data_IF_479912800409
#
_entry.id   IF_479912800409
#
_cell.length_a   1.000
_cell.length_b   1.000
_cell.length_c   1.000
_cell.angle_alpha   90.00
_cell.angle_beta   90.00
_cell.angle_gamma   90.00
#
_symmetry.space_group_name_H-M   'P 1'
#
loop_
_entity.id
_entity.type
_entity.pdbx_description
1 polymer ?
#
# COMPACT_ATOMS: atom_id res chain seq x y z
N UNK A 1 -1.73 10.67 -11.59
CA UNK A 1 -2.40 9.35 -11.23
C UNK A 1 -2.91 8.18 -12.31
N UNK A 2 -2.67 7.20 -12.29
CA UNK A 2 -3.57 6.10 -13.00
C UNK A 2 -4.16 5.59 -11.84
N UNK A 3 -5.69 5.79 -12.62
CA UNK A 3 -6.92 5.18 -11.70
C UNK A 3 -6.99 3.45 -12.25
N UNK A 4 -6.55 2.80 -11.33
CA UNK A 4 -6.96 1.19 -11.66
C UNK A 4 -8.59 1.17 -10.63
N UNK A 5 -9.38 -0.12 -12.12
CA UNK A 5 -10.67 -0.36 -12.16
C UNK A 5 -10.53 -1.52 -11.17
N UNK A 6 -11.27 -1.92 -10.10
CA UNK A 6 -11.35 -3.12 -9.16
C UNK A 6 -12.85 -3.21 -9.34
N UNK A 7 -13.12 -4.99 -8.90
CA UNK A 7 -14.43 -5.34 -8.67
C UNK A 7 -15.09 -4.41 -7.19
N UNK A 8 -16.67 -4.16 -7.40
CA UNK A 8 -17.31 -3.72 -6.16
C UNK A 8 -16.83 -4.79 -5.37
N UNK A 9 -16.76 -6.30 -5.14
CA UNK A 9 -16.45 -7.07 -4.12
C UNK A 9 -15.01 -6.63 -3.35
N UNK A 10 -14.15 -6.17 -4.69
CA UNK A 10 -12.78 -6.14 -4.08
C UNK A 10 -12.76 -4.91 -2.94
N UNK A 11 -13.30 -3.84 -3.59
CA UNK A 11 -14.11 -2.70 -2.92
C UNK A 11 -14.36 -2.60 -1.75
N UNK A 12 -15.01 -3.33 -1.64
CA UNK A 12 -15.89 -4.39 -0.12
C UNK A 12 -15.06 -4.74 1.12
N UNK A 13 -14.26 -5.70 0.19
CA UNK A 13 -13.14 -6.02 0.87
C UNK A 13 -11.86 -5.35 1.71
N UNK A 14 -11.15 -4.43 0.63
CA UNK A 14 -10.41 -3.32 0.91
C UNK A 14 -11.20 -2.37 2.13
N UNK A 15 -12.38 -1.90 1.76
CA UNK A 15 -13.06 -1.24 3.25
C UNK A 15 -13.28 -1.79 4.52
N UNK A 16 -13.64 -2.98 4.57
CA UNK A 16 -13.59 -3.99 5.86
C UNK A 16 -12.04 -3.72 6.40
N UNK A 17 -11.23 -4.33 5.00
CA UNK A 17 -9.84 -4.53 5.93
C UNK A 17 -9.05 -3.39 6.31
N UNK A 18 -9.18 -2.40 5.44
CA UNK A 18 -8.70 -1.21 5.96
C UNK A 18 -8.76 -0.38 7.34
N UNK A 19 -10.31 -0.77 7.46
CA UNK A 19 -10.82 -0.23 8.90
C UNK A 19 -10.33 -1.33 10.26
N UNK A 20 -10.09 -2.76 10.09
CA UNK A 20 -9.77 -3.65 10.89
C UNK A 20 -8.24 -3.35 10.64
N UNK A 21 -7.24 -2.89 9.96
CA UNK A 21 -5.83 -2.59 9.89
C UNK A 21 -5.70 -1.18 9.96
N UNK A 22 -6.85 -0.49 10.63
CA UNK A 22 -6.13 0.97 10.85
C UNK A 22 -5.26 1.65 9.70
N UNK A 23 -6.32 1.15 8.43
CA UNK A 23 -4.83 2.13 7.09
C UNK A 23 -6.15 2.91 6.47
N UNK A 24 -5.76 3.85 5.45
CA UNK A 24 -6.61 4.24 4.69
C UNK A 24 -6.88 3.31 3.32
N UNK A 25 -8.15 3.20 2.74
CA UNK A 25 -8.29 1.77 1.30
C UNK A 25 -7.26 1.81 0.18
N UNK A 26 -6.46 3.29 -0.08
CA UNK A 26 -5.59 3.75 -0.79
C UNK A 26 -4.54 2.96 -0.08
N UNK A 27 -3.96 2.91 0.86
CA UNK A 27 -2.68 2.32 1.56
C UNK A 27 -2.63 0.51 1.71
N UNK A 28 -4.25 0.54 2.34
CA UNK A 28 -4.48 -0.79 2.18
C UNK A 28 -4.50 -2.06 0.67
N UNK A 29 -4.78 -1.34 -0.32
CA UNK A 29 -4.91 -1.66 -1.88
C UNK A 29 -3.55 -1.62 -2.14
N UNK A 30 -2.45 -0.43 -1.90
CA UNK A 30 -0.80 -0.44 -1.94
C UNK A 30 -0.13 -1.78 -1.10
N UNK A 31 -0.54 -1.64 -0.11
CA UNK A 31 -0.25 -2.75 0.20
C UNK A 31 -0.30 -4.47 0.23
N UNK A 32 -1.74 -4.25 -0.47
CA UNK A 32 -1.95 -5.95 -1.21
C UNK A 32 -1.48 -5.93 -2.49
N UNK A 33 -0.87 -4.98 -3.25
CA UNK A 33 -0.03 -5.05 -4.50
C UNK A 33 1.13 -5.31 -4.23
N UNK A 34 1.58 -4.36 -3.18
CA UNK A 34 3.22 -4.40 -2.69
C UNK A 34 3.47 -6.16 -2.31
N UNK A 35 2.92 -6.84 -1.81
CA UNK A 35 2.93 -8.03 -1.29
C UNK A 35 2.65 -8.92 -2.26
N UNK A 36 1.62 -9.04 -3.26
CA UNK A 36 1.40 -9.87 -4.25
C UNK A 36 2.67 -9.65 -5.09
N UNK A 37 2.83 -8.32 -5.65
CA UNK A 37 3.98 -8.11 -6.15
C UNK A 37 5.62 -9.41 -5.64
N UNK A 38 5.80 -8.87 -4.65
CA UNK A 38 6.78 -9.86 -3.88
C UNK A 38 6.71 -10.94 -4.02
N UNK A 39 5.74 -11.63 -4.14
CA UNK A 39 5.02 -13.40 -3.48
C UNK A 39 5.28 -13.62 -5.23
N UNK A 40 4.81 -13.02 -6.10
CA UNK A 40 4.93 -13.33 -7.54
C UNK A 40 6.77 -13.00 -8.09
N UNK A 41 7.19 -12.47 -7.29
CA UNK A 41 8.93 -12.22 -7.29
C UNK A 41 9.66 -13.42 -6.70
N UNK A 42 9.25 -13.68 -6.11
CA UNK A 42 9.79 -14.84 -4.78
C UNK A 42 8.59 -16.01 -4.15
N UNK A 43 8.21 -16.62 -5.06
CA UNK A 43 7.56 -17.49 -4.96
C UNK A 43 7.66 -18.42 -3.69
N UNK A 44 9.54 -18.56 -3.28
CA UNK A 44 8.86 -19.60 -2.04
C UNK A 44 9.51 -18.73 -0.66
N UNK A 45 8.90 -17.25 -0.64
CA UNK A 45 9.34 -16.64 1.05
C UNK A 45 7.92 -16.81 1.18
N UNK A 46 8.11 -16.97 2.76
CA UNK A 46 6.70 -16.95 3.49
C UNK A 46 6.39 -15.18 3.15
N UNK A 47 5.29 -15.42 4.37
CA UNK A 47 4.44 -14.06 4.48
C UNK A 47 5.44 -13.21 5.10
N UNK A 48 5.86 -13.76 6.28
CA UNK A 48 6.62 -12.85 7.35
C UNK A 48 7.67 -12.59 6.54
N UNK A 49 8.36 -13.13 5.68
CA UNK A 49 9.70 -12.06 4.71
C UNK A 49 9.36 -11.80 4.09
N UNK A 50 8.26 -11.52 3.31
CA UNK A 50 7.94 -10.90 2.55
C UNK A 50 7.21 -9.55 3.10
N UNK A 51 6.68 -9.51 4.76
CA UNK A 51 6.94 -8.32 5.48
C UNK A 51 7.88 -7.83 5.80
N UNK A 52 9.09 -8.95 5.81
CA UNK A 52 10.35 -7.80 6.46
C UNK A 52 10.72 -7.13 5.49
N UNK A 53 10.73 -7.89 4.44
CA UNK A 53 11.27 -7.11 3.01
C UNK A 53 10.22 -5.79 2.95
N UNK A 54 9.28 -5.74 3.12
CA UNK A 54 8.60 -4.19 2.99
C UNK A 54 8.78 -3.20 4.01
N UNK A 55 9.24 -3.70 5.33
CA UNK A 55 9.66 -3.21 6.30
C UNK A 55 11.59 -2.19 6.08
N UNK A 56 11.85 -3.06 5.23
CA UNK A 56 13.33 -2.50 5.01
C UNK A 56 13.31 -1.83 3.66
N UNK A 57 12.74 -1.73 2.82
CA UNK A 57 12.00 -0.87 2.16
C UNK A 57 11.76 0.44 2.26
N UNK A 58 11.08 0.58 3.08
CA UNK A 58 10.35 1.54 4.08
C UNK A 58 11.18 2.75 4.45
N UNK A 59 12.01 1.61 5.65
CA UNK A 59 13.48 1.97 6.08
C UNK A 59 14.61 2.43 5.33
N UNK A 60 14.67 1.82 3.80
CA UNK A 60 15.80 2.75 2.75
C UNK A 60 15.08 3.66 2.27
N UNK A 61 13.80 4.12 2.47
CA UNK A 61 13.46 5.11 1.60
C UNK A 61 13.56 6.61 2.30
N UNK A 62 13.79 7.49 1.23
CA UNK A 62 14.03 9.09 2.14
C UNK A 62 12.50 9.64 2.38
N UNK A 63 12.12 9.65 3.57
CA UNK A 63 11.10 10.50 3.83
C UNK A 63 10.82 11.55 2.87
N UNK A 64 9.76 10.85 1.47
CA UNK A 64 9.73 12.44 1.05
C UNK A 64 8.36 12.90 1.63
N UNK A 65 9.09 13.96 2.70
CA UNK A 65 8.20 14.92 3.49
C UNK A 65 8.04 15.86 2.33
N UNK A 66 7.77 16.04 1.05
CA UNK A 66 7.18 17.15 -0.04
C UNK A 66 5.86 17.49 -0.28
N UNK A 67 5.11 17.10 0.67
CA UNK A 67 3.79 17.91 1.01
C UNK A 67 3.77 19.43 0.95
N UNK A 68 4.19 20.17 -0.39
CA UNK A 68 4.34 21.51 -0.11
C UNK A 68 2.86 22.03 -0.15
N UNK A 69 2.49 22.99 0.62
CA UNK A 69 1.84 23.31 1.74
C UNK A 69 0.80 23.74 0.08
N UNK A 70 -0.27 23.90 -0.08
CA UNK A 70 -1.50 23.88 -1.08
C UNK A 70 -1.36 25.78 -0.89
N UNK A 71 -0.94 26.48 -1.79
CA UNK A 71 -0.93 27.85 -1.93
C UNK A 71 -2.46 28.12 -1.68
N UNK A 72 -3.07 28.66 -0.19
CA UNK A 72 -4.16 29.43 0.33
C UNK A 72 -4.25 31.00 -0.86
N UNK A 73 -5.00 30.81 -1.96
CA UNK A 73 -5.93 32.12 -2.10
C UNK A 73 -5.10 33.71 -1.70
N UNK A 74 -5.33 34.19 -2.41
CA UNK A 74 -5.29 35.60 -2.63
C UNK A 74 -5.53 35.64 -4.25
#
# INVERSE_FOLDING_TARGET
MGIIKISESMHDSLRRTSGALSRSINAQAEHWLRVGMLAELNPTLAYGDICQLLLRAEAGAPADHDHAPLSKVA
#
